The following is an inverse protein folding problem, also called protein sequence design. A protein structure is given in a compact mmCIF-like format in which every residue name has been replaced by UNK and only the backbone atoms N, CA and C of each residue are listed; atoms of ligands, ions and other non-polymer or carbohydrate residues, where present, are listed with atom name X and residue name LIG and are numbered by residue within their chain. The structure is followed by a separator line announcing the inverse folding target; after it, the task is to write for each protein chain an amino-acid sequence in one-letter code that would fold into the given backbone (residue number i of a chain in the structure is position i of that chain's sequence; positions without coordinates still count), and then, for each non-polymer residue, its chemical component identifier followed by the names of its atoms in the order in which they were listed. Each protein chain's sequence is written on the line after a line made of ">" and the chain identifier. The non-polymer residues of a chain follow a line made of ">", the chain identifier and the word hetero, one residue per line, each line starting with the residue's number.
data_IF_308678750826
#
_entry.id   IF_308678750826
#
_cell.length_a   1.000
_cell.length_b   1.000
_cell.length_c   1.000
_cell.angle_alpha   90.00
_cell.angle_beta   90.00
_cell.angle_gamma   90.00
#
_symmetry.space_group_name_H-M   'P 1'
#
loop_
_entity.id
_entity.type
_entity.pdbx_description
1 polymer ?
#
# COMPACT_ATOMS: atom_id res chain seq x y z
N UNK A 1 -8.67 13.98 1.40
CA UNK A 1 -8.06 13.98 0.36
C UNK A 1 -6.53 13.21 0.07
N UNK A 2 -5.40 14.37 0.99
CA UNK A 2 -4.35 14.31 0.72
C UNK A 2 -3.47 12.78 0.70
N UNK A 3 -3.82 12.11 1.12
CA UNK A 3 -3.21 10.53 1.25
C UNK A 3 -3.78 9.64 0.05
N UNK A 4 -4.86 10.27 -0.80
CA UNK A 4 -4.92 9.70 -2.09
C UNK A 4 -3.84 10.12 -3.04
N UNK A 5 -3.73 11.54 -3.37
CA UNK A 5 -2.59 11.53 -3.82
C UNK A 5 -1.52 11.24 -3.71
N UNK A 6 -0.68 10.74 -2.19
CA UNK A 6 0.46 9.81 -2.09
C UNK A 6 0.23 8.42 -2.49
N UNK A 7 -1.15 7.78 -2.67
CA UNK A 7 -1.83 6.49 -2.85
C UNK A 7 -1.27 6.40 -4.57
N UNK A 8 -1.63 7.34 -5.14
CA UNK A 8 -1.23 7.58 -6.79
C UNK A 8 -0.21 7.51 -7.11
N UNK A 9 0.60 8.68 -6.38
CA UNK A 9 2.03 8.36 -6.97
C UNK A 9 2.50 7.36 -6.53
N UNK A 10 2.20 6.60 -5.52
CA UNK A 10 3.11 5.29 -5.16
C UNK A 10 2.99 4.23 -6.29
N UNK A 11 1.34 4.32 -6.39
CA UNK A 11 0.97 2.70 -7.06
C UNK A 11 1.17 3.28 -8.43
N UNK A 12 1.53 4.37 -9.15
CA UNK A 12 2.01 4.68 -10.33
C UNK A 12 3.30 4.50 -10.43
N UNK A 13 4.20 4.45 -9.28
CA UNK A 13 5.66 4.12 -9.67
C UNK A 13 5.64 2.57 -9.45
N UNK A 14 4.69 1.95 -8.74
CA UNK A 14 5.11 0.36 -8.60
C UNK A 14 4.00 -0.12 -10.08
N UNK A 15 3.72 0.63 -10.68
CA UNK A 15 2.70 0.40 -12.09
C UNK A 15 3.68 0.63 -13.27
N UNK A 16 4.18 1.69 -13.28
CA UNK A 16 5.50 2.24 -14.35
C UNK A 16 6.36 1.03 -13.94
N UNK A 17 7.15 0.57 -12.82
CA UNK A 17 8.08 -0.11 -12.95
C UNK A 17 7.72 -1.22 -13.25
N UNK A 18 6.64 -2.31 -12.76
CA UNK A 18 6.01 -3.49 -12.87
C UNK A 18 6.04 -3.31 -14.78
N UNK A 19 5.61 -2.47 -15.81
CA UNK A 19 5.23 -2.56 -16.84
C UNK A 19 6.83 -2.46 -17.70
N UNK A 20 7.42 -2.14 -16.93
CA UNK A 20 8.70 -1.67 -17.78
C UNK A 20 9.86 -2.57 -17.59
N UNK A 21 9.79 -3.64 -16.81
CA UNK A 21 10.18 -5.07 -16.16
C UNK A 21 9.35 -6.06 -16.53
N UNK A 22 8.49 -6.16 -17.08
CA UNK A 22 7.19 -6.87 -17.36
C UNK A 22 6.89 -7.80 -16.24
N UNK A 23 6.95 -7.56 -15.59
CA UNK A 23 5.96 -8.49 -14.26
C UNK A 23 4.64 -8.24 -14.54
N UNK A 24 3.69 -9.57 -14.10
CA UNK A 24 2.15 -10.05 -14.25
C UNK A 24 1.20 -8.69 -13.39
N UNK A 25 1.55 -8.36 -12.28
CA UNK A 25 0.77 -7.80 -11.79
C UNK A 25 1.57 -6.54 -10.80
N UNK A 26 0.88 -5.29 -10.26
CA UNK A 26 1.50 -4.84 -9.53
C UNK A 26 0.34 -4.54 -8.19
N UNK A 27 1.09 -4.44 -7.03
CA UNK A 27 0.08 -4.00 -5.88
C UNK A 27 0.41 -3.11 -4.24
N UNK A 28 0.45 -2.77 -3.80
CA UNK A 28 0.27 -2.01 -2.27
C UNK A 28 0.47 -2.94 -1.25
N UNK A 29 1.49 -2.84 -0.50
CA UNK A 29 1.55 -3.22 0.69
C UNK A 29 0.56 -2.48 1.73
N UNK A 30 0.41 -0.90 1.39
CA UNK A 30 -0.47 -0.32 1.98
C UNK A 30 -1.67 -0.64 2.84
N UNK A 31 -2.26 -1.74 2.39
CA UNK A 31 -4.13 -2.03 2.55
C UNK A 31 -3.58 -3.02 3.81
N UNK A 32 -2.47 -3.09 4.63
CA UNK A 32 -2.39 -3.76 5.72
C UNK A 32 -2.26 -2.95 7.00
N UNK A 33 -2.47 -1.69 6.78
CA UNK A 33 -2.74 -0.76 7.98
C UNK A 33 -3.94 -0.79 8.26
N UNK A 34 -4.44 -0.60 9.63
CA UNK A 34 -6.25 -0.76 9.50
C UNK A 34 -6.23 1.03 9.36
N UNK A 35 -5.65 1.83 9.41
CA UNK A 35 -5.77 3.50 9.51
C UNK A 35 -5.82 4.18 7.69
N UNK A 36 -5.55 2.90 6.53
CA UNK A 36 -5.74 2.93 5.23
C UNK A 36 -6.69 2.33 4.35
N UNK A 37 -7.29 3.57 3.73
CA UNK A 37 -8.47 3.02 3.03
C UNK A 37 -8.19 2.46 1.80
N UNK A 38 -8.23 0.70 1.80
CA UNK A 38 -8.50 -0.35 1.25
C UNK A 38 -8.97 0.24 -0.41
N UNK A 39 -10.19 0.30 -0.41
CA UNK A 39 -11.03 0.78 -1.45
C UNK A 39 -10.47 1.41 -2.23
N UNK A 40 -10.15 3.43 -1.93
CA UNK A 40 -9.22 3.88 -3.01
C UNK A 40 -8.38 3.34 -3.08
N UNK A 41 -7.10 2.67 -2.66
CA UNK A 41 -6.06 1.97 -3.23
C UNK A 41 -6.20 1.14 -3.85
N UNK A 42 -7.39 0.19 -4.03
CA UNK A 42 -7.47 -0.68 -5.40
C UNK A 42 -8.61 0.44 -6.24
N UNK A 43 -9.24 1.10 -6.46
CA UNK A 43 -9.75 2.13 -7.18
C UNK A 43 -8.63 2.70 -8.38
N UNK A 44 -7.83 3.34 -7.09
CA UNK A 44 -6.63 3.96 -8.12
C UNK A 44 -5.66 3.21 -8.68
N UNK A 45 -5.77 1.59 -7.70
CA UNK A 45 -4.48 0.68 -8.56
C UNK A 45 -5.44 0.01 -9.92
N UNK A 46 -7.01 0.28 -9.94
CA UNK A 46 -7.70 -0.13 -11.43
C UNK A 46 -7.21 0.66 -12.30
N UNK A 47 -7.48 1.98 -12.04
CA UNK A 47 -7.67 3.15 -12.98
C UNK A 47 -6.06 3.22 -13.51
N UNK A 48 -5.54 3.20 -12.30
CA UNK A 48 -3.70 2.92 -12.95
C UNK A 48 -3.49 1.35 -14.23
N UNK A 49 -3.97 0.88 -13.68
CA UNK A 49 -4.17 -0.57 -14.26
C UNK A 49 -4.71 -0.97 -16.15
N UNK A 50 -5.31 -0.10 -16.34
CA UNK A 50 -5.92 0.54 -17.62
C UNK A 50 -4.84 1.27 -18.11
N UNK A 51 -4.32 2.25 -17.19
CA UNK A 51 -2.99 3.02 -18.19
C UNK A 51 -2.25 2.62 -18.27
N UNK A 52 -1.20 1.92 -17.81
CA UNK A 52 0.25 1.38 -17.77
C UNK A 52 -0.27 0.13 -18.55
N UNK A 53 -1.73 -0.60 -18.45
CA UNK A 53 -1.52 -2.16 -19.11
C UNK A 53 -0.88 -3.10 -18.74
N UNK A 54 -1.00 -2.95 -17.23
CA UNK A 54 -0.59 -4.29 -16.51
C UNK A 54 -1.20 -4.33 -15.19
N UNK A 55 -1.50 -5.60 -15.05
CA UNK A 55 -2.50 -5.99 -13.84
C UNK A 55 -2.36 -5.80 -12.75
N UNK A 56 -3.23 -4.74 -11.65
CA UNK A 56 -3.31 -4.35 -10.28
C UNK A 56 -3.99 -5.75 -9.79
N UNK A 57 -3.21 -5.80 -8.41
CA UNK A 57 -3.40 -7.25 -7.68
C UNK A 57 -4.68 -6.54 -6.72
N UNK A 58 -5.89 -6.41 -6.53
CA UNK A 58 -6.66 -5.96 -6.02
C UNK A 58 -6.72 -6.77 -4.40
N UNK A 59 -6.10 -5.75 -2.83
CA UNK A 59 -6.01 -6.51 -1.98
C UNK A 59 -6.36 -5.30 -0.57
N UNK A 60 -6.86 -5.87 0.39
CA UNK A 60 -7.23 -5.74 1.38
C UNK A 60 -6.93 -6.68 2.64
N UNK A 61 -5.66 -6.48 2.69
CA UNK A 61 -4.39 -7.27 3.54
C UNK A 61 -4.88 -7.21 5.24
N UNK A 62 -5.44 -6.69 5.63
CA UNK A 62 -5.85 -6.63 6.67
C UNK A 62 -7.04 -7.35 7.28
N UNK A 63 -8.05 -7.38 6.01
CA UNK A 63 -9.01 -8.55 6.49
C UNK A 63 -9.07 -10.04 6.52
N UNK A 64 -9.69 -11.06 7.34
CA UNK A 64 -9.38 -11.90 8.14
C UNK A 64 -8.39 -12.39 8.76
N UNK A 65 -7.90 -11.33 9.79
CA UNK A 65 -7.37 -11.24 10.65
C UNK A 65 -5.69 -10.63 10.21
N UNK A 66 -5.53 -10.53 8.83
CA UNK A 66 -4.46 -10.27 8.26
C UNK A 66 -3.58 -9.54 9.09
N UNK A 67 -4.15 -8.00 9.66
CA UNK A 67 -3.29 -7.06 11.03
C UNK A 67 -2.45 -7.93 11.26
N UNK A 68 -3.54 -8.49 12.49
CA UNK A 68 -2.73 -9.61 13.58
C UNK A 68 -1.59 -9.98 13.09
N UNK A 69 -2.35 -10.57 12.00
CA UNK A 69 -0.79 -12.02 11.57
C UNK A 69 0.25 -10.71 11.47
N UNK A 70 0.31 -9.82 10.69
CA UNK A 70 1.35 -9.20 10.25
C UNK A 70 2.34 -8.86 11.66
N UNK A 71 1.28 -7.99 12.69
CA UNK A 71 1.98 -7.72 14.10
C UNK A 71 2.82 -9.52 14.54
N UNK A 72 2.45 -10.50 14.68
CA UNK A 72 2.66 -11.67 14.95
C UNK A 72 4.31 -12.05 13.83
N UNK A 73 3.90 -11.85 12.86
CA UNK A 73 5.29 -12.03 11.72
C UNK A 73 6.19 -11.24 12.30
N UNK A 74 5.91 -10.31 12.85
CA UNK A 74 7.08 -8.91 12.47
C UNK A 74 7.54 -8.93 14.03
N UNK A 75 7.06 -9.60 15.09
CA UNK A 75 7.96 -9.92 16.40
C UNK A 75 8.88 -11.03 16.04
N UNK A 76 8.07 -12.14 15.29
CA UNK A 76 8.45 -13.59 14.90
C UNK A 76 10.10 -13.27 13.85
N UNK A 77 9.85 -12.43 13.38
CA UNK A 77 11.11 -12.08 12.56
C UNK A 77 11.47 -10.78 12.42
N UNK A 78 11.98 -10.43 13.61
CA UNK A 78 12.10 -8.84 14.39
C UNK A 78 12.39 -8.08 13.64
N UNK A 79 11.24 -7.66 13.21
CA UNK A 79 11.07 -6.86 11.76
C UNK A 79 10.82 -5.69 12.65
N UNK A 80 11.41 -3.99 11.97
CA UNK A 80 11.09 -3.06 12.62
C UNK A 80 9.57 -2.41 12.06
N UNK A 81 8.74 -1.96 12.44
CA UNK A 81 7.66 -1.68 12.71
C UNK A 81 7.19 -0.28 12.55
N UNK A 82 7.98 0.44 11.29
CA UNK A 82 7.48 1.72 11.38
C UNK A 82 6.14 2.30 11.63
N UNK A 83 5.64 3.41 12.89
CA UNK A 83 4.52 3.91 13.61
C UNK A 83 3.70 5.14 12.23
N UNK A 84 4.44 5.42 11.96
CA UNK A 84 4.15 6.50 10.94
C UNK A 84 4.19 5.77 9.01
N UNK A 85 3.69 6.58 8.27
CA UNK A 85 3.61 6.16 6.96
C UNK A 85 4.86 6.92 5.95
N UNK A 86 5.44 7.46 6.41
CA UNK A 86 6.58 8.58 5.80
C UNK A 86 6.36 10.35 5.27
N UNK A 87 5.30 10.21 5.87
CA UNK A 87 4.77 11.88 5.75
C UNK A 87 5.25 12.47 6.64
N UNK A 88 5.41 13.81 6.76
CA UNK A 88 5.48 15.07 7.85
C UNK A 88 4.10 14.97 8.75
N UNK A 89 2.54 14.95 7.85
CA UNK A 89 1.84 14.94 8.69
C UNK A 89 1.74 13.97 9.59
N UNK A 90 1.99 12.47 8.71
CA UNK A 90 1.87 11.28 9.90
C UNK A 90 2.72 11.40 11.14
N UNK A 91 4.02 11.87 10.74
CA UNK A 91 4.93 12.01 11.77
C UNK A 91 4.60 12.92 12.99
N UNK A 92 4.24 14.20 12.21
CA UNK A 92 3.24 14.86 13.34
C UNK A 92 2.11 14.46 14.39
N UNK A 93 1.31 13.67 13.41
CA UNK A 93 0.22 13.35 14.38
C UNK A 93 0.82 12.08 15.46
N UNK A 94 1.92 11.48 15.50
CA UNK A 94 2.65 10.28 16.27
C UNK A 94 3.72 11.11 17.49
N UNK A 95 3.58 12.32 17.13
CA UNK A 95 4.90 13.67 17.78
C UNK A 95 5.81 13.03 17.90
N UNK A 96 6.54 12.97 16.50
CA UNK A 96 7.78 12.65 16.09
C UNK A 96 8.73 13.97 14.98
#
# INVERSE_FOLDING_TARGET
>A
ERCFRCYRLRLEMAAKYAKEYNFDYFCSTLSISPLKNARKLNDIGEELSEIYKISHLPNDFKKKGGYKRSIELSAEYDLYRQNYCGCVFSKNERGL
#
